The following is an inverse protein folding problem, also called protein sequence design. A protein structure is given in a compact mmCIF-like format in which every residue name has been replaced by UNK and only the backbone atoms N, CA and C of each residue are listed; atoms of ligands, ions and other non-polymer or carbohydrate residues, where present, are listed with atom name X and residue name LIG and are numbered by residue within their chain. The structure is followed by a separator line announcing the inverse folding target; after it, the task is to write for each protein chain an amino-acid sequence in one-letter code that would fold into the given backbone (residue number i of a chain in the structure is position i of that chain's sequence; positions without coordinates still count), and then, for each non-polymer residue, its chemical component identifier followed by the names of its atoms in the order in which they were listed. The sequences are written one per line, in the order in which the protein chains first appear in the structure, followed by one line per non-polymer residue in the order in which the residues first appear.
data_IF_888209899808
#
_entry.id   IF_888209899808
#
_cell.length_a   1.000
_cell.length_b   1.000
_cell.length_c   1.000
_cell.angle_alpha   90.00
_cell.angle_beta   90.00
_cell.angle_gamma   90.00
#
_symmetry.space_group_name_H-M   'P 1'
#
loop_
_entity.id
_entity.type
_entity.pdbx_description
1 polymer ?
#
# COMPACT_ATOMS: atom_id res chain seq x y z
N UNK A 1 -1.16 11.94 -7.74
CA UNK A 1 -0.69 11.96 -6.38
C UNK A 1 -0.72 10.02 -5.88
N UNK A 2 0.39 9.85 -4.74
CA UNK A 2 0.49 8.90 -4.96
C UNK A 2 0.68 8.41 -3.17
N UNK A 3 0.70 6.95 -2.49
CA UNK A 3 0.83 6.97 -1.03
C UNK A 3 1.89 7.50 -0.54
N UNK A 4 1.53 8.63 0.39
CA UNK A 4 2.80 9.15 1.00
C UNK A 4 3.15 8.90 2.35
N UNK A 5 3.42 9.70 3.07
CA UNK A 5 4.12 8.82 4.57
C UNK A 5 3.03 9.91 5.39
N UNK A 6 2.16 8.95 5.55
CA UNK A 6 0.46 9.69 6.28
C UNK A 6 0.10 8.20 6.74
N UNK A 7 0.29 7.39 6.88
CA UNK A 7 0.29 5.95 7.77
C UNK A 7 0.22 6.39 9.12
N UNK A 8 0.04 6.14 10.04
CA UNK A 8 -0.05 6.43 11.57
C UNK A 8 0.27 5.00 12.15
N UNK A 9 0.26 3.98 11.38
CA UNK A 9 -0.27 2.61 12.05
C UNK A 9 1.32 2.15 11.84
N UNK A 10 1.68 1.78 10.83
CA UNK A 10 3.20 0.29 10.58
C UNK A 10 4.34 1.10 11.20
N UNK A 11 5.22 1.31 12.63
CA UNK A 11 6.55 2.13 12.43
C UNK A 11 7.45 1.79 12.09
N UNK A 12 7.50 0.70 10.85
CA UNK A 12 8.59 -0.08 10.47
C UNK A 12 8.19 0.24 8.81
N UNK A 13 6.95 0.80 8.35
CA UNK A 13 6.66 0.92 6.74
C UNK A 13 7.38 2.34 6.29
N UNK A 14 7.90 2.09 4.93
CA UNK A 14 8.31 3.51 4.38
C UNK A 14 7.14 4.68 4.34
N UNK A 15 5.75 3.96 4.61
CA UNK A 15 4.53 5.08 4.42
C UNK A 15 4.25 5.68 5.56
N UNK A 16 5.24 5.37 6.84
CA UNK A 16 4.68 6.24 8.35
C UNK A 16 5.11 7.16 8.21
N UNK A 17 4.45 7.97 9.14
CA UNK A 17 4.12 9.41 8.99
C UNK A 17 5.21 10.06 10.00
N UNK A 18 5.40 9.34 11.00
CA UNK A 18 6.28 9.53 11.57
C UNK A 18 7.92 8.96 11.54
N UNK A 19 8.90 10.16 11.70
CA UNK A 19 10.15 9.84 11.64
C UNK A 19 10.04 8.92 13.37
N UNK A 20 11.22 7.90 13.10
CA UNK A 20 11.31 6.81 14.07
C UNK A 20 12.79 6.58 14.23
N UNK A 21 13.58 6.10 15.54
CA UNK A 21 14.79 6.46 15.88
C UNK A 21 16.31 6.92 14.76
N UNK A 22 15.76 8.21 14.80
CA UNK A 22 16.77 8.54 13.77
C UNK A 22 16.83 9.12 12.47
N UNK A 23 15.63 8.97 11.94
CA UNK A 23 14.93 9.18 10.35
C UNK A 23 13.66 8.59 10.32
N UNK A 24 13.28 8.35 8.35
CA UNK A 24 12.21 7.37 8.39
C UNK A 24 12.68 6.45 7.74
N UNK A 25 12.20 5.24 7.94
CA UNK A 25 12.04 3.66 7.14
C UNK A 25 12.68 3.88 5.82
N UNK A 26 13.83 3.74 5.77
CA UNK A 26 14.61 3.14 3.81
C UNK A 26 14.43 2.08 3.63
N UNK A 27 13.73 1.17 4.44
CA UNK A 27 13.66 -0.07 3.75
C UNK A 27 12.42 -0.48 3.43
N UNK A 28 11.84 -1.81 2.61
CA UNK A 28 10.49 -2.36 2.70
C UNK A 28 10.36 -2.86 3.72
N UNK A 29 8.92 -3.02 4.08
CA UNK A 29 8.43 -3.79 5.16
C UNK A 29 7.96 -4.57 4.54
N UNK A 30 7.19 -5.95 4.96
CA UNK A 30 6.68 -6.72 4.22
C UNK A 30 5.41 -6.13 3.80
N UNK A 31 4.55 -5.27 4.53
CA UNK A 31 3.26 -4.60 4.60
C UNK A 31 3.45 -3.42 3.57
N UNK A 32 5.03 -2.86 3.35
CA UNK A 32 5.12 -1.96 2.20
C UNK A 32 4.88 -2.60 0.37
N UNK A 33 5.21 -4.07 0.83
CA UNK A 33 5.76 -5.13 -0.61
C UNK A 33 4.92 -5.23 -0.93
N UNK A 34 4.13 -5.65 0.10
CA UNK A 34 1.87 -6.47 -0.32
C UNK A 34 1.43 -5.11 -0.65
N UNK A 35 1.61 -4.55 -0.35
CA UNK A 35 0.50 -2.90 -0.76
C UNK A 35 1.19 -2.43 -2.39
N UNK A 36 2.15 -2.78 -2.51
CA UNK A 36 2.90 -2.10 -3.77
C UNK A 36 2.44 -3.22 -4.44
N UNK A 37 2.72 -4.52 -4.26
CA UNK A 37 2.07 -5.53 -4.99
C UNK A 37 0.68 -5.34 -5.29
N UNK A 38 -0.13 -5.09 -4.56
CA UNK A 38 -1.70 -5.06 -4.98
C UNK A 38 -2.11 -3.99 -5.74
N UNK A 39 -1.01 -2.94 -5.51
CA UNK A 39 -1.57 -1.31 -6.28
C UNK A 39 -0.81 -1.44 -7.59
N UNK A 40 0.08 -2.19 -7.64
CA UNK A 40 0.78 -2.65 -9.12
C UNK A 40 0.30 -4.06 -9.89
N UNK A 41 -0.98 -4.44 -8.92
CA UNK A 41 -1.39 -5.64 -9.72
C UNK A 41 -2.05 -5.57 -11.08
N UNK A 42 -1.17 -6.86 -12.17
CA UNK A 42 -2.50 -6.75 -13.58
C UNK A 42 -3.48 -6.29 -14.10
N UNK A 43 -4.11 -6.47 -12.90
CA UNK A 43 -5.96 -6.17 -13.03
C UNK A 43 -6.18 -4.45 -12.72
N UNK A 44 -5.36 -3.97 -12.12
CA UNK A 44 -6.09 -2.47 -11.47
C UNK A 44 -5.34 -1.90 -13.14
N UNK A 45 -6.45 -0.86 -13.06
CA UNK A 45 -6.26 -0.33 -14.63
C UNK A 45 -6.75 0.86 -14.57
N UNK A 46 -6.52 1.85 -14.75
CA UNK A 46 -7.12 3.55 -15.28
C UNK A 46 -8.51 3.28 -15.74
N UNK A 47 -9.43 3.59 -15.35
CA UNK A 47 -10.42 3.96 -15.52
C UNK A 47 -11.53 2.99 -14.53
N UNK A 48 -11.01 2.53 -13.36
CA UNK A 48 -11.98 2.25 -12.45
C UNK A 48 -12.53 2.93 -11.66
N UNK A 49 -14.06 2.58 -10.86
CA UNK A 49 -14.85 2.89 -9.98
C UNK A 49 -13.90 3.21 -8.85
N UNK A 50 -14.61 4.18 -7.86
CA UNK A 50 -13.75 3.31 -6.54
C UNK A 50 -14.25 2.24 -5.88
N UNK A 51 -15.78 1.47 -5.92
CA UNK A 51 -16.53 0.68 -5.87
C UNK A 51 -15.67 -0.66 -6.75
N UNK A 52 -15.44 -0.40 -7.81
CA UNK A 52 -14.89 -1.35 -8.78
C UNK A 52 -13.52 -2.15 -8.47
N UNK A 53 -12.71 -0.85 -7.60
CA UNK A 53 -11.39 -1.21 -7.15
C UNK A 53 -11.43 -1.92 -5.81
N UNK A 54 -12.42 -1.46 -5.01
CA UNK A 54 -12.60 -2.41 -3.74
C UNK A 54 -12.72 -3.68 -4.13
N UNK A 55 -14.12 -4.35 -4.97
CA UNK A 55 -14.17 -5.56 -5.19
C UNK A 55 -13.01 -6.73 -5.82
N UNK A 56 -12.32 -5.48 -6.75
CA UNK A 56 -10.87 -6.20 -7.20
C UNK A 56 -10.40 -6.46 -6.28
N UNK A 57 -9.73 -5.45 -5.26
CA UNK A 57 -8.69 -5.77 -4.09
C UNK A 57 -9.42 -6.92 -3.35
N UNK A 58 -10.56 -7.09 -2.94
CA UNK A 58 -11.25 -8.01 -2.05
C UNK A 58 -10.82 -9.39 -2.79
N UNK A 59 -11.08 -9.25 -4.08
CA UNK A 59 -10.97 -10.90 -5.28
C UNK A 59 -9.64 -11.00 -5.40
N UNK A 60 -8.38 -9.97 -5.35
CA UNK A 60 -6.79 -10.46 -5.35
C UNK A 60 -6.90 -11.22 -4.20
N UNK A 61 -7.55 -10.39 -3.02
CA UNK A 61 -6.79 -11.16 -1.52
C UNK A 61 -7.13 -12.49 -0.75
N UNK A 62 -8.60 -12.26 -2.14
CA UNK A 62 -9.33 -13.72 -1.08
C UNK A 62 -8.85 -15.03 -2.26
N UNK A 63 -7.82 -15.03 -3.84
CA UNK A 63 -7.69 -15.77 -4.38
C UNK A 63 -6.40 -16.05 -4.22
N UNK A 64 -5.49 -15.71 -3.77
CA UNK A 64 -3.96 -15.84 -3.51
C UNK A 64 -3.82 -16.67 -1.75
#
# INVERSE_FOLDING_TARGET
MGLGKDSPRYPNSIFYETPNNGGFSTEYAEIDKELIRLLYHPKIKAGLTENQVDELLRSILINE
#
